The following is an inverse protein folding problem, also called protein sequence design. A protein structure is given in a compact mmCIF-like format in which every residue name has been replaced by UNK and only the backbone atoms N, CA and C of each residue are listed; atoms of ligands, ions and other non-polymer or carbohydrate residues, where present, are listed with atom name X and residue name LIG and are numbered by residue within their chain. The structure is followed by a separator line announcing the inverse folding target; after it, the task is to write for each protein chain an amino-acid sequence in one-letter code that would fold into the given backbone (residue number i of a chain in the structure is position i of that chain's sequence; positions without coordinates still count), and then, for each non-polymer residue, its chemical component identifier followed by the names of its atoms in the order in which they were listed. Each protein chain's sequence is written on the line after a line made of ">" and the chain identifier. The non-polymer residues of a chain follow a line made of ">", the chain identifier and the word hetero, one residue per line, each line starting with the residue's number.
data_IF_552966528413
#
_entry.id   IF_552966528413
#
_cell.length_a   1.000
_cell.length_b   1.000
_cell.length_c   1.000
_cell.angle_alpha   90.00
_cell.angle_beta   90.00
_cell.angle_gamma   90.00
#
_symmetry.space_group_name_H-M   'P 1'
#
loop_
_entity.id
_entity.type
_entity.pdbx_description
1 polymer ?
#
# COMPACT_ATOMS: atom_id res chain seq x y z
N UNK A 1 16.48 2.89 -3.82
CA UNK A 1 15.32 2.82 -2.82
C UNK A 1 13.81 2.17 -3.93
N UNK A 2 12.88 1.14 -3.93
CA UNK A 2 12.36 0.80 -4.85
C UNK A 2 10.91 1.56 -4.57
N UNK A 3 10.46 2.64 -5.06
CA UNK A 3 9.48 3.41 -4.46
C UNK A 3 8.12 2.97 -5.16
N UNK A 4 7.15 2.19 -4.25
CA UNK A 4 6.10 1.84 -4.81
C UNK A 4 4.94 3.13 -5.06
N UNK A 5 4.00 2.67 -5.93
CA UNK A 5 2.81 3.88 -6.13
C UNK A 5 1.89 2.69 -5.43
N UNK A 6 0.58 3.40 -4.54
CA UNK A 6 -0.26 3.08 -4.50
C UNK A 6 -1.16 2.13 -5.39
N UNK A 7 -1.16 2.68 -6.78
CA UNK A 7 -1.96 1.74 -7.87
C UNK A 7 -0.98 0.16 -7.97
N UNK A 8 0.36 -0.01 -7.30
CA UNK A 8 0.93 -1.19 -7.19
C UNK A 8 0.47 -2.04 -5.94
N UNK A 9 -0.31 -1.96 -5.21
CA UNK A 9 -0.06 -2.74 -3.93
C UNK A 9 -1.25 -3.99 -4.06
N UNK A 10 -0.67 -4.85 -3.72
CA UNK A 10 -1.20 -6.28 -3.74
C UNK A 10 -0.83 -6.82 -2.51
N UNK A 11 -1.38 -7.78 -2.41
CA UNK A 11 -1.51 -8.91 -1.11
C UNK A 11 -0.54 -9.51 -1.69
N UNK A 12 0.63 -9.56 0.07
CA UNK A 12 1.84 -10.45 0.16
C UNK A 12 3.16 -8.98 -0.27
N UNK A 13 2.93 -7.91 -0.66
CA UNK A 13 3.81 -7.10 -1.35
C UNK A 13 4.45 -6.47 0.07
N UNK A 14 5.78 -6.54 0.24
CA UNK A 14 6.68 -6.10 1.25
C UNK A 14 6.96 -4.04 1.48
N UNK A 15 6.76 -3.86 1.96
CA UNK A 15 6.54 -2.46 2.10
C UNK A 15 7.35 -1.73 3.81
N UNK A 16 8.47 -1.12 3.64
CA UNK A 16 8.08 -0.28 4.89
C UNK A 16 7.26 1.02 5.14
N UNK A 17 7.30 1.01 6.88
CA UNK A 17 6.22 1.73 7.29
C UNK A 17 6.53 2.31 8.46
N UNK A 18 6.70 3.22 8.80
CA UNK A 18 7.69 4.31 9.97
C UNK A 18 9.24 3.39 10.09
N UNK A 19 9.61 2.56 9.31
CA UNK A 19 10.64 2.80 9.76
C UNK A 19 10.95 0.74 10.07
N UNK A 20 9.79 0.02 9.68
CA UNK A 20 9.73 -1.22 9.85
C UNK A 20 8.74 -2.00 8.68
N UNK A 21 9.87 -3.28 8.16
CA UNK A 21 9.15 -4.04 7.25
C UNK A 21 7.99 -4.73 7.50
N UNK A 22 6.73 -4.20 7.17
CA UNK A 22 5.22 -4.52 6.81
C UNK A 22 4.96 -5.38 5.43
N UNK A 23 4.09 -6.44 5.32
CA UNK A 23 3.77 -7.02 3.99
C UNK A 23 2.08 -6.15 4.53
N UNK A 24 1.36 -6.17 2.79
CA UNK A 24 0.09 -5.80 2.61
C UNK A 24 -0.80 -7.08 2.77
N UNK A 25 -1.67 -7.11 3.74
CA UNK A 25 -2.63 -7.95 3.54
C UNK A 25 -3.67 -8.00 2.75
N UNK A 26 -4.15 -6.84 2.70
CA UNK A 26 -5.65 -6.76 1.68
C UNK A 26 -5.27 -4.70 1.41
N UNK A 27 -5.22 -4.45 0.10
CA UNK A 27 -5.45 -3.01 0.16
C UNK A 27 -7.02 -2.64 -0.54
N UNK A 28 -7.91 -1.78 -0.13
CA UNK A 28 -9.24 -1.63 -0.38
C UNK A 28 -8.93 -0.13 -1.13
N UNK A 29 -9.72 0.28 -2.20
CA UNK A 29 -9.61 1.02 -3.20
C UNK A 29 -10.87 1.82 -3.13
N UNK A 30 -10.61 3.33 -2.06
CA UNK A 30 -11.94 4.04 -1.73
C UNK A 30 -11.81 5.33 -2.45
N UNK A 31 -12.75 5.22 -3.24
CA UNK A 31 -13.09 7.32 -3.95
C UNK A 31 -13.99 7.56 -3.25
N UNK A 32 -13.90 8.35 -2.05
CA UNK A 32 -14.70 9.68 -1.37
C UNK A 32 -15.70 10.15 -2.64
N UNK A 33 -16.99 10.12 -2.15
CA UNK A 33 -17.87 10.74 -3.20
C UNK A 33 -18.06 12.14 -3.80
N UNK A 34 -17.92 12.79 -3.01
CA UNK A 34 -17.26 14.44 -2.97
C UNK A 34 -15.85 14.72 -2.70
N UNK A 35 -14.78 14.76 -3.23
CA UNK A 35 -13.27 14.73 -2.85
C UNK A 35 -13.44 16.02 -1.80
#
# INVERSE_FOLDING_TARGET
>A
MATYSTSEFRSGLKVMLDGDPCAILENEFVKPGKG
#
